data_IF_386922217923
#
_entry.id   IF_386922217923
#
_cell.length_a   1.000
_cell.length_b   1.000
_cell.length_c   1.000
_cell.angle_alpha   90.00
_cell.angle_beta   90.00
_cell.angle_gamma   90.00
#
_symmetry.space_group_name_H-M   'P 1'
#
loop_
_entity.id
_entity.type
_entity.pdbx_description
1 polymer ?
#
# COMPACT_ATOMS: atom_id res chain seq x y z
N UNK A 1 17.93 2.49 -5.30
CA UNK A 1 16.97 2.24 -3.94
C UNK A 1 15.58 2.70 -4.40
N UNK A 2 14.63 2.14 -5.10
CA UNK A 2 13.48 3.35 -5.65
C UNK A 2 12.63 3.47 -4.33
N UNK A 3 12.75 3.11 -2.65
CA UNK A 3 11.93 3.62 -2.13
C UNK A 3 13.01 4.29 -0.80
N UNK A 4 13.87 4.45 -1.06
CA UNK A 4 15.10 5.31 -0.55
C UNK A 4 14.68 6.92 -0.18
N UNK A 5 13.17 7.48 -0.96
CA UNK A 5 13.23 8.56 -1.13
C UNK A 5 14.42 9.70 -0.37
N UNK A 6 14.55 10.27 -1.81
CA UNK A 6 15.63 11.29 -1.56
C UNK A 6 17.40 11.08 -1.14
N UNK A 7 17.39 9.81 -0.67
CA UNK A 7 18.37 9.36 -0.35
C UNK A 7 19.26 8.55 -1.09
N UNK A 8 20.18 9.74 -1.91
CA UNK A 8 20.66 9.68 -3.31
C UNK A 8 21.97 10.80 -3.33
N UNK A 9 22.96 10.30 -3.15
CA UNK A 9 24.42 11.27 -3.64
C UNK A 9 24.88 11.15 -4.76
N UNK A 10 25.20 11.81 -5.95
CA UNK A 10 26.14 11.31 -6.77
C UNK A 10 27.39 11.89 -5.99
N UNK A 11 28.54 10.58 -6.15
CA UNK A 11 29.32 10.51 -5.81
C UNK A 11 30.76 10.65 -6.85
N UNK A 12 31.60 11.04 -7.31
CA UNK A 12 32.36 10.71 -8.52
C UNK A 12 34.42 10.59 -7.78
N UNK A 13 34.89 9.44 -8.31
CA UNK A 13 35.98 8.96 -7.53
C UNK A 13 36.54 9.22 -8.93
N UNK A 14 38.03 9.94 -8.67
CA UNK A 14 38.72 10.55 -9.94
C UNK A 14 40.11 10.43 -9.29
N UNK A 15 41.41 10.27 -10.09
CA UNK A 15 42.49 9.98 -9.46
C UNK A 15 43.03 11.57 -8.50
N UNK A 16 42.28 12.26 -8.63
CA UNK A 16 42.42 13.69 -7.65
C UNK A 16 41.72 13.96 -6.51
N UNK A 17 40.79 12.60 -6.27
CA UNK A 17 40.23 12.34 -4.96
C UNK A 17 38.35 12.15 -5.41
N UNK A 18 37.67 11.81 -4.39
CA UNK A 18 36.60 12.01 -4.08
C UNK A 18 35.65 12.95 -3.36
N UNK A 19 34.82 13.13 -5.05
CA UNK A 19 33.72 14.36 -4.73
C UNK A 19 32.76 13.82 -4.47
N UNK A 20 31.70 14.37 -3.41
CA UNK A 20 30.44 14.24 -3.29
C UNK A 20 29.45 14.95 -3.38
N UNK A 21 28.49 14.90 -3.95
CA UNK A 21 27.44 16.03 -4.40
C UNK A 21 26.87 16.68 -2.95
N UNK A 22 27.06 17.70 -3.05
CA UNK A 22 26.41 18.84 -1.67
C UNK A 22 24.69 17.73 -1.66
N UNK A 23 24.40 17.78 -0.34
CA UNK A 23 23.24 17.18 -0.26
C UNK A 23 22.38 18.40 0.18
N UNK A 24 20.89 18.65 0.15
CA UNK A 24 20.08 19.64 0.44
C UNK A 24 19.60 19.65 1.85
N UNK A 25 20.00 20.69 2.49
CA UNK A 25 19.99 20.05 4.39
C UNK A 25 18.76 20.66 4.55
N UNK A 26 17.84 21.02 4.18
CA UNK A 26 16.33 21.93 4.40
C UNK A 26 15.57 21.23 3.12
N UNK A 27 15.39 20.32 3.34
CA UNK A 27 14.22 19.45 1.95
C UNK A 27 13.18 20.72 2.11
N UNK A 28 12.69 20.51 3.55
CA UNK A 28 11.32 21.36 3.91
C UNK A 28 10.56 22.29 3.27
N UNK A 29 11.88 23.18 2.93
CA UNK A 29 11.59 24.64 2.03
C UNK A 29 11.15 24.35 0.21
N UNK A 30 11.16 22.86 0.32
CA UNK A 30 10.60 22.67 -1.35
C UNK A 30 9.23 22.23 -0.83
N UNK A 31 8.25 22.04 -0.01
CA UNK A 31 7.30 21.05 0.14
C UNK A 31 6.52 22.59 -0.22
N UNK A 32 4.97 22.49 -0.37
CA UNK A 32 4.01 23.18 -0.78
C UNK A 32 3.37 23.54 0.03
N UNK A 33 3.18 24.97 0.89
CA UNK A 33 2.32 25.50 2.02
C UNK A 33 0.95 24.60 1.88
N UNK A 34 0.71 23.62 2.71
CA UNK A 34 -0.18 23.46 2.60
C UNK A 34 -1.60 24.16 3.64
N UNK A 35 -1.33 25.06 4.33
CA UNK A 35 -2.14 25.46 4.84
C UNK A 35 -3.15 26.48 4.96
N UNK A 36 -3.50 26.64 3.29
CA UNK A 36 -4.42 26.77 2.62
C UNK A 36 -5.51 26.17 1.45
N UNK A 37 -4.93 24.44 1.97
CA UNK A 37 -5.43 23.16 1.02
C UNK A 37 -6.88 23.50 1.66
N UNK A 38 -8.18 23.72 1.36
CA UNK A 38 -9.66 23.15 1.65
C UNK A 38 -9.71 22.12 2.13
N UNK A 39 -9.74 21.68 3.36
CA UNK A 39 -10.00 20.08 4.16
C UNK A 39 -11.12 19.14 3.25
N UNK A 40 -10.19 19.04 2.27
CA UNK A 40 -11.15 17.76 1.00
C UNK A 40 -11.95 16.98 1.64
N UNK A 41 -13.19 16.73 1.32
CA UNK A 41 -13.87 15.84 1.82
C UNK A 41 -13.34 14.49 1.95
N UNK A 42 -13.43 14.37 2.77
CA UNK A 42 -12.88 12.66 3.51
C UNK A 42 -13.91 12.17 3.31
N UNK A 43 -13.95 10.80 2.49
CA UNK A 43 -15.00 9.79 2.96
C UNK A 43 -14.64 8.78 3.88
N UNK A 44 -15.82 8.16 5.22
CA UNK A 44 -15.14 8.14 5.84
C UNK A 44 -15.83 6.45 5.57
N UNK A 45 -14.71 5.51 5.63
CA UNK A 45 -14.85 3.93 5.17
C UNK A 45 -14.75 3.28 6.42
N UNK A 46 -15.64 2.31 6.97
CA UNK A 46 -15.83 1.62 8.30
C UNK A 46 -14.99 0.01 7.75
N UNK A 47 -14.30 -0.55 7.90
CA UNK A 47 -13.83 -1.89 7.45
C UNK A 47 -14.58 -2.69 8.62
N UNK A 48 -14.99 -2.87 9.44
CA UNK A 48 -15.81 -3.59 10.29
C UNK A 48 -16.85 -4.05 9.75
N UNK A 49 -17.70 -3.46 8.44
CA UNK A 49 -18.64 -4.06 7.79
C UNK A 49 -18.27 -5.26 6.73
N UNK A 50 -19.05 -5.99 6.29
CA UNK A 50 -18.70 -7.18 5.69
C UNK A 50 -18.29 -6.49 3.97
N UNK A 51 -17.61 -7.28 3.56
CA UNK A 51 -16.59 -6.90 2.37
C UNK A 51 -17.86 -6.80 1.44
N UNK A 52 -18.70 -6.91 1.45
CA UNK A 52 -19.84 -6.87 0.12
C UNK A 52 -20.21 -5.24 0.21
N UNK A 53 -20.16 -4.65 2.02
CA UNK A 53 -20.71 -3.66 1.62
C UNK A 53 -19.36 -2.49 1.61
N UNK A 54 -18.12 -2.69 2.35
CA UNK A 54 -17.24 -2.23 2.07
C UNK A 54 -17.23 -1.81 0.46
N UNK A 55 -17.20 -2.91 -0.60
CA UNK A 55 -16.93 -2.63 -1.82
C UNK A 55 -17.81 -1.71 -2.84
N UNK A 56 -19.66 -2.15 -1.80
CA UNK A 56 -20.19 -0.95 -2.81
C UNK A 56 -20.16 0.08 -2.19
N UNK A 57 -19.66 0.67 -0.88
CA UNK A 57 -18.98 2.24 -0.66
C UNK A 57 -18.26 2.66 -0.93
N UNK A 58 -17.09 1.77 -1.76
CA UNK A 58 -16.18 2.02 -2.60
C UNK A 58 -16.62 2.41 -4.06
N UNK A 59 -17.37 1.57 -4.29
CA UNK A 59 -18.21 2.07 -5.69
C UNK A 59 -19.02 2.76 -5.98
N UNK A 60 -19.29 3.55 -5.16
CA UNK A 60 -20.25 5.10 -4.80
C UNK A 60 -19.32 6.09 -4.73
N UNK A 61 -18.36 6.39 -4.90
CA UNK A 61 -17.32 7.65 -5.21
C UNK A 61 -16.40 7.51 -5.91
N UNK A 62 -16.02 8.71 -7.00
CA UNK A 62 -15.00 8.48 -7.67
C UNK A 62 -13.54 8.15 -7.96
N UNK A 63 -12.79 7.50 -8.73
CA UNK A 63 -11.61 7.81 -8.79
C UNK A 63 -10.80 9.11 -8.24
N UNK A 64 -9.81 8.86 -7.35
CA UNK A 64 -9.07 9.75 -6.25
C UNK A 64 -9.70 10.14 -5.41
N UNK A 65 -10.61 10.33 -5.30
CA UNK A 65 -11.79 10.27 -3.77
C UNK A 65 -10.88 9.18 -2.32
N UNK A 66 -10.32 10.99 -1.57
CA UNK A 66 -9.76 10.59 -0.52
C UNK A 66 -10.89 10.11 0.23
N UNK A 67 -10.21 9.13 1.00
CA UNK A 67 -10.69 7.86 2.04
C UNK A 67 -9.88 7.90 3.64
N UNK A 68 -10.78 8.37 5.01
CA UNK A 68 -10.50 7.81 5.58
C UNK A 68 -10.61 6.14 5.74
N UNK A 69 -10.31 5.40 6.21
CA UNK A 69 -10.40 4.14 6.47
C UNK A 69 -10.33 3.68 7.91
N UNK A 70 -11.04 2.62 8.69
CA UNK A 70 -11.00 2.84 10.24
C UNK A 70 -11.53 1.10 10.42
N UNK A 71 -10.64 0.26 11.00
CA UNK A 71 -10.87 -0.92 11.08
C UNK A 71 -9.94 -2.13 10.69
N UNK A 72 -10.10 -3.03 10.68
CA UNK A 72 -9.21 -4.36 10.47
C UNK A 72 -8.95 -4.37 9.32
N UNK A 73 -7.74 -5.06 8.78
CA UNK A 73 -6.75 -5.44 7.47
C UNK A 73 -5.98 -6.21 7.79
N UNK A 74 -5.63 -6.68 6.75
CA UNK A 74 -4.64 -7.73 6.66
C UNK A 74 -3.59 -7.39 6.11
N UNK A 75 -2.48 -7.15 6.88
CA UNK A 75 -1.34 -7.23 6.68
C UNK A 75 -0.21 -8.16 5.64
N UNK A 76 -0.06 -8.16 4.52
CA UNK A 76 0.43 -9.34 3.82
C UNK A 76 1.39 -8.57 2.32
N UNK A 77 2.53 -9.03 2.14
CA UNK A 77 3.37 -9.09 1.10
C UNK A 77 3.84 -10.37 0.38
N UNK A 78 5.01 -10.07 -0.23
CA UNK A 78 5.46 -10.94 -0.91
C UNK A 78 5.72 -12.70 -0.16
N UNK A 79 6.03 -12.81 1.11
CA UNK A 79 5.96 -14.42 1.53
C UNK A 79 4.56 -14.68 1.75
N UNK A 80 3.80 -13.94 2.39
CA UNK A 80 2.47 -13.81 2.84
C UNK A 80 1.28 -14.40 1.41
N UNK A 81 1.70 -13.71 0.39
CA UNK A 81 1.18 -14.07 -1.06
C UNK A 81 1.51 -15.58 -1.30
N UNK A 82 3.04 -15.77 -1.42
CA UNK A 82 3.27 -16.93 -1.62
C UNK A 82 3.07 -18.16 -0.94
N UNK A 83 2.68 -17.54 0.36
CA UNK A 83 2.32 -18.20 1.34
C UNK A 83 0.30 -18.93 0.77
N UNK A 84 -0.31 -17.88 0.90
CA UNK A 84 -1.44 -17.85 0.47
C UNK A 84 -1.39 -18.46 -0.80
N UNK A 85 -1.08 -18.72 -1.65
CA UNK A 85 -0.87 -19.38 -3.11
C UNK A 85 -0.41 -21.21 -2.78
N UNK A 86 -0.16 -21.38 -1.69
CA UNK A 86 0.50 -22.57 -1.97
C UNK A 86 -0.45 -23.27 -1.40
N UNK A 87 -1.12 -22.67 0.18
CA UNK A 87 -2.09 -23.11 0.55
C UNK A 87 -3.56 -23.00 -0.18
N UNK A 88 -3.74 -21.96 -1.17
CA UNK A 88 -4.87 -22.02 -1.97
C UNK A 88 -4.39 -23.73 -3.34
N UNK A 89 -3.59 -23.93 -3.64
CA UNK A 89 -3.18 -25.33 -4.35
C UNK A 89 -3.39 -26.61 -3.63
N UNK A 90 -2.85 -26.21 -2.45
CA UNK A 90 -3.53 -27.88 -1.71
C UNK A 90 -5.03 -27.71 -1.10
N UNK A 91 -5.59 -26.82 -0.60
CA UNK A 91 -6.73 -26.83 0.13
C UNK A 91 -8.08 -26.20 -0.76
N UNK A 92 -7.39 -25.91 -2.19
CA UNK A 92 -8.32 -25.52 -3.30
C UNK A 92 -9.37 -24.16 -2.38
N UNK A 93 -8.86 -24.04 -1.30
CA UNK A 93 -9.45 -22.37 -0.94
C UNK A 93 -8.78 -21.17 -0.16
N UNK A 94 -9.17 -20.03 -0.15
CA UNK A 94 -8.20 -19.02 0.41
C UNK A 94 -9.37 -19.24 1.85
N UNK A 95 -8.10 -18.65 3.05
CA UNK A 95 -8.72 -18.78 4.40
C UNK A 95 -9.59 -17.03 4.59
N UNK A 96 -10.74 -17.50 5.38
CA UNK A 96 -11.83 -16.79 5.32
C UNK A 96 -11.38 -15.38 5.96
N UNK A 97 -10.56 -15.02 6.91
CA UNK A 97 -9.78 -13.89 6.96
C UNK A 97 -9.21 -12.78 6.00
N UNK A 98 -8.36 -13.71 4.83
CA UNK A 98 -8.26 -13.29 3.57
C UNK A 98 -9.28 -12.45 2.39
N UNK A 99 -10.32 -13.19 2.52
CA UNK A 99 -11.61 -12.80 1.97
C UNK A 99 -12.52 -11.87 2.40
N UNK A 100 -12.34 -11.65 4.15
CA UNK A 100 -13.48 -10.84 4.44
C UNK A 100 -12.88 -9.30 5.05
N UNK A 101 -11.51 -8.95 5.00
CA UNK A 101 -10.98 -7.74 5.14
C UNK A 101 -10.04 -7.64 4.39
N UNK A 102 -9.93 -6.20 3.91
CA UNK A 102 -8.81 -5.40 2.99
C UNK A 102 -7.24 -5.79 3.26
N UNK A 103 -6.47 -5.96 2.38
CA UNK A 103 -5.56 -6.65 2.22
C UNK A 103 -4.52 -5.27 2.14
N UNK A 104 -3.56 -5.06 3.01
CA UNK A 104 -2.44 -3.91 3.27
C UNK A 104 -1.08 -4.28 2.74
N UNK A 105 -1.01 -3.54 1.32
CA UNK A 105 0.88 -4.20 1.24
C UNK A 105 1.73 -3.70 2.18
N UNK A 106 2.02 -4.76 3.05
CA UNK A 106 3.07 -3.91 4.17
C UNK A 106 4.09 -4.59 4.82
N UNK A 107 5.11 -4.12 5.28
CA UNK A 107 5.82 -4.75 6.58
C UNK A 107 6.40 -3.88 7.34
N UNK A 108 5.58 -4.28 8.88
CA UNK A 108 6.45 -3.19 9.73
C UNK A 108 7.54 -3.41 10.18
N UNK A 109 8.45 -2.28 10.36
CA UNK A 109 9.48 -2.41 11.25
C UNK A 109 9.68 -2.71 12.33
N UNK A 110 10.96 -3.15 13.16
CA UNK A 110 10.71 -3.84 14.09
C UNK A 110 9.94 -2.65 15.35
N UNK A 111 9.00 -3.32 16.44
CA UNK A 111 8.48 -2.27 17.17
C UNK A 111 9.03 -2.22 18.43
N UNK A 112 9.85 -0.59 18.11
CA UNK A 112 10.33 0.00 19.52
C UNK A 112 9.67 -0.69 21.14
N UNK A 113 10.48 -0.10 22.05
CA UNK A 113 9.86 -0.25 22.63
C UNK A 113 8.59 0.80 23.65
N UNK A 114 7.79 -0.01 24.25
CA UNK A 114 6.39 1.22 24.67
C UNK A 114 5.94 1.89 23.35
N UNK A 115 5.84 0.79 22.54
CA UNK A 115 5.23 1.28 21.55
C UNK A 115 4.44 0.59 21.11
N UNK A 116 3.44 0.67 19.88
CA UNK A 116 2.14 -0.47 19.73
C UNK A 116 2.61 -1.21 18.56
N UNK A 117 3.29 -0.57 17.67
CA UNK A 117 4.32 -0.97 16.33
C UNK A 117 5.28 -0.20 15.84
N UNK A 118 5.90 -0.95 15.26
CA UNK A 118 6.86 -0.21 14.49
C UNK A 118 6.75 1.01 13.15
N UNK A 119 7.65 1.38 12.55
CA UNK A 119 7.35 2.37 11.37
C UNK A 119 6.51 1.20 9.95
N UNK A 120 5.29 1.52 9.17
CA UNK A 120 4.19 0.67 8.72
C UNK A 120 4.15 1.63 7.56
N UNK A 121 4.74 1.51 7.00
CA UNK A 121 3.79 2.37 5.47
C UNK A 121 3.81 0.90 4.34
N UNK A 122 3.13 1.62 3.13
CA UNK A 122 2.83 0.63 2.35
C UNK A 122 4.03 0.24 1.56
N UNK A 123 4.26 -0.71 0.88
CA UNK A 123 4.99 -0.96 -0.16
C UNK A 123 4.37 -1.35 -1.73
N UNK A 124 5.33 -1.20 -2.41
CA UNK A 124 5.28 -1.16 -4.15
C UNK A 124 3.92 -2.57 -4.53
N UNK A 125 3.05 -1.83 -5.08
CA UNK A 125 1.98 -2.61 -4.93
C UNK A 125 2.36 -3.68 -6.33
N UNK A 126 2.94 -3.61 -7.29
CA UNK A 126 2.98 -4.06 -8.30
C UNK A 126 4.08 -5.45 -8.46
N UNK A 127 4.62 -5.63 -7.19
CA UNK A 127 5.39 -7.03 -6.85
C UNK A 127 4.33 -8.14 -6.69
N UNK A 128 3.23 -8.07 -6.08
CA UNK A 128 1.77 -8.59 -5.84
C UNK A 128 0.86 -8.95 -7.29
N UNK A 129 1.20 -8.46 -7.91
CA UNK A 129 0.38 -8.17 -9.26
C UNK A 129 0.29 -9.40 -10.04
N UNK A 130 0.81 -10.70 -10.20
CA UNK A 130 0.89 -12.01 -10.57
C UNK A 130 -0.17 -12.83 -9.53
N UNK A 131 -0.55 -12.23 -8.23
CA UNK A 131 -1.19 -13.07 -7.34
C UNK A 131 -2.53 -12.58 -7.48
N UNK A 132 -2.71 -11.57 -7.98
CA UNK A 132 -4.19 -10.59 -7.95
C UNK A 132 -5.50 -11.58 -8.34
N UNK A 133 -5.10 -12.14 -9.76
CA UNK A 133 -6.55 -12.50 -10.33
C UNK A 133 -6.63 -13.85 -9.80
N UNK A 134 -6.02 -14.50 -9.64
CA UNK A 134 -5.94 -15.90 -8.70
C UNK A 134 -6.95 -15.92 -7.73
N UNK A 135 -6.84 -14.55 -6.07
CA UNK A 135 -7.10 -13.92 -5.28
C UNK A 135 -8.33 -13.82 -5.62
N UNK A 136 -8.69 -12.77 -6.51
CA UNK A 136 -9.88 -12.12 -6.58
C UNK A 136 -10.96 -13.26 -7.10
N UNK A 137 -10.48 -14.48 -8.06
CA UNK A 137 -11.68 -15.13 -8.45
C UNK A 137 -12.03 -16.16 -7.07
N UNK A 138 -11.03 -15.91 -6.38
CA UNK A 138 -11.31 -16.76 -4.92
C UNK A 138 -12.29 -15.91 -3.97
N UNK A 139 -12.38 -14.78 -4.42
CA UNK A 139 -13.01 -14.10 -3.41
C UNK A 139 -12.26 -13.50 -2.92
N UNK A 140 -10.77 -13.33 -2.56
CA UNK A 140 -9.44 -12.58 -1.81
C UNK A 140 -9.15 -11.71 -2.67
N UNK A 141 -8.23 -10.74 -1.90
CA UNK A 141 -7.65 -9.29 -2.19
C UNK A 141 -8.48 -8.30 -3.37
N UNK A 142 -10.12 -8.69 -2.31
CA UNK A 142 -10.90 -7.43 -3.07
C UNK A 142 -10.37 -6.07 -2.81
N UNK A 143 -10.35 -5.78 -2.07
CA UNK A 143 -9.83 -4.42 -1.39
C UNK A 143 -8.03 -3.88 -1.46
N UNK A 144 -6.98 -3.83 -2.01
CA UNK A 144 -5.82 -3.92 -1.62
C UNK A 144 -5.27 -2.54 -1.59
N UNK A 145 -4.56 -2.07 -0.36
CA UNK A 145 -4.21 -1.11 -0.37
C UNK A 145 -2.66 -1.14 0.05
N UNK A 146 -1.94 -0.56 -1.28
CA UNK A 146 -0.48 -0.07 -1.47
C UNK A 146 -0.05 0.98 -1.60
N UNK A 147 1.21 0.87 -2.39
CA UNK A 147 1.77 2.38 -3.30
C UNK A 147 2.44 2.10 -4.55
N UNK A 148 2.19 3.44 -5.55
CA UNK A 148 2.56 3.03 -7.10
C UNK A 148 1.64 2.27 -7.64
N UNK A 149 2.18 1.86 -8.58
CA UNK A 149 1.24 1.60 -10.51
C UNK A 149 0.64 0.43 -10.15
N UNK A 150 -0.46 -0.21 -10.56
CA UNK A 150 -0.85 -1.70 -10.68
C UNK A 150 -0.34 -1.69 -12.51
N UNK A 151 -0.22 -3.01 -12.77
CA UNK A 151 -0.11 -3.32 -13.87
C UNK A 151 -1.76 -3.87 -14.79
N UNK A 152 -1.77 -3.73 -16.24
CA UNK A 152 -3.26 -3.77 -16.96
C UNK A 152 -3.93 -5.12 -16.21
N UNK A 153 -3.02 -6.01 -15.35
CA UNK A 153 -3.68 -7.83 -15.33
C UNK A 153 -4.47 -7.11 -14.19
N UNK A 154 -3.71 -6.21 -13.32
CA UNK A 154 -4.68 -6.23 -12.16
C UNK A 154 -5.62 -4.96 -12.35
N UNK A 155 -6.12 -4.45 -13.13
CA UNK A 155 -6.75 -3.36 -13.61
C UNK A 155 -8.34 -3.98 -14.15
N UNK A 156 -7.92 -5.58 -14.77
CA UNK A 156 -8.41 -6.03 -15.78
C UNK A 156 -9.66 -7.00 -15.19
N UNK A 157 -8.34 -7.44 -13.97
CA UNK A 157 -8.81 -8.15 -13.09
C UNK A 157 -9.82 -7.52 -11.74
N UNK A 158 -9.42 -6.48 -11.54
CA UNK A 158 -10.17 -5.75 -10.16
C UNK A 158 -11.70 -5.13 -11.36
N UNK A 159 -11.74 -4.90 -12.63
CA UNK A 159 -12.89 -4.93 -13.43
C UNK A 159 -13.53 -6.06 -13.50
N UNK A 160 -13.58 -7.38 -13.35
CA UNK A 160 -14.06 -8.64 -13.99
C UNK A 160 -14.30 -8.91 -12.28
N UNK A 161 -13.84 -8.89 -11.57
CA UNK A 161 -14.24 -9.16 -10.05
C UNK A 161 -14.64 -8.28 -9.07
N UNK A 162 -14.69 -6.74 -9.52
CA UNK A 162 -15.48 -5.65 -8.81
C UNK A 162 -14.27 -5.43 -7.71
N UNK A 163 -13.30 -5.98 -7.62
CA UNK A 163 -11.91 -5.58 -6.92
C UNK A 163 -11.85 -4.15 -6.82
N UNK A 164 -11.00 -3.17 -5.54
CA UNK A 164 -10.17 -2.12 -5.49
C UNK A 164 -9.29 -2.13 -5.31
N UNK A 165 -8.45 -1.15 -6.15
CA UNK A 165 -6.85 -0.68 -5.52
C UNK A 165 -6.83 0.36 -5.01
N UNK A 166 -6.47 1.33 -3.84
CA UNK A 166 -6.57 1.51 -2.97
C UNK A 166 -5.43 2.14 -3.18
N UNK A 167 -5.10 3.49 -3.43
CA UNK A 167 -3.19 4.00 -3.31
C UNK A 167 -3.31 4.99 -2.14
N UNK A 168 -2.14 4.85 -1.58
CA UNK A 168 -1.27 5.42 -0.72
C UNK A 168 -0.21 5.94 -0.48
N UNK A 169 0.18 7.20 0.11
CA UNK A 169 1.11 8.18 -0.57
C UNK A 169 2.24 7.20 0.02
N UNK A 170 3.44 6.87 -0.58
CA UNK A 170 4.63 6.38 0.43
C UNK A 170 5.47 7.69 0.93
N UNK A 171 6.41 6.96 2.07
CA UNK A 171 7.36 7.89 2.76
C UNK A 171 6.44 8.22 3.40
N UNK A 172 5.37 8.29 4.12
CA UNK A 172 4.94 8.45 5.22
C UNK A 172 4.84 7.35 6.41
N UNK A 173 5.50 6.33 6.50
CA UNK A 173 5.80 5.10 7.26
C UNK A 173 5.97 5.43 8.77
N UNK A 174 6.52 6.84 8.77
CA UNK A 174 7.39 7.56 10.04
C UNK A 174 5.78 7.81 10.75
N UNK A 175 4.92 8.29 9.81
CA UNK A 175 3.94 8.62 10.57
C UNK A 175 2.57 7.93 10.81
N UNK A 176 2.53 6.82 10.25
CA UNK A 176 1.50 5.86 10.12
C UNK A 176 1.90 4.92 11.23
N UNK A 177 2.94 4.85 11.96
CA UNK A 177 2.98 4.08 13.36
C UNK A 177 3.15 4.68 14.30
#
# INVERSE_FOLDING_TARGET
VSCSADRQAFAKITPKGLFIETLERDPAKFLPDLSDQPEDDVVAIDLNKPMSEILASLSAHPVETRLALTGPLIVARDIAHAKLLERLDQDGKLPDYFKNHPVYYAGPAKTPKGMASGSFGPTTAGRMDSYVPTFQAKGGSMAMLAKGNRSRVVRDSCKEHGGFYLGSIGGGAAKLA
#
